data_IF_995719671259
#
_entry.id   IF_995719671259
#
_cell.length_a   1.000
_cell.length_b   1.000
_cell.length_c   1.000
_cell.angle_alpha   90.00
_cell.angle_beta   90.00
_cell.angle_gamma   90.00
#
_symmetry.space_group_name_H-M   'P 1'
#
loop_
_entity.id
_entity.type
_entity.pdbx_description
1 polymer ?
#
# COMPACT_ATOMS: atom_id res chain seq x y z
N UNK A 1 24.80 21.65 -15.06
CA UNK A 1 24.77 22.89 -14.63
C UNK A 1 23.15 23.40 -14.09
N UNK A 2 22.77 23.68 -14.86
CA UNK A 2 21.33 24.07 -14.91
C UNK A 2 20.59 23.74 -14.38
N UNK A 3 20.13 22.42 -14.58
CA UNK A 3 19.51 21.48 -13.88
C UNK A 3 19.81 21.50 -12.62
N UNK A 4 20.54 20.93 -11.97
CA UNK A 4 21.05 21.32 -10.31
C UNK A 4 20.45 22.46 -10.03
N UNK A 5 21.32 23.76 -10.22
CA UNK A 5 20.18 24.78 -9.94
C UNK A 5 19.08 25.05 -9.69
N UNK A 6 18.08 24.47 -10.84
CA UNK A 6 16.51 24.44 -10.65
C UNK A 6 16.16 23.48 -9.47
N UNK A 7 16.42 22.16 -9.54
CA UNK A 7 16.53 21.42 -8.39
C UNK A 7 17.11 22.36 -7.14
N UNK A 8 17.93 22.93 -7.17
CA UNK A 8 18.37 23.46 -5.90
C UNK A 8 17.17 24.82 -5.46
N UNK A 9 16.30 25.40 -5.99
CA UNK A 9 15.65 26.62 -6.36
C UNK A 9 14.39 25.51 -6.17
N UNK A 10 13.65 24.71 -6.72
CA UNK A 10 13.05 24.09 -6.41
C UNK A 10 12.53 24.03 -4.86
N UNK A 11 14.00 23.25 -4.34
CA UNK A 11 13.92 22.51 -3.24
C UNK A 11 13.72 23.97 -1.99
N UNK A 12 14.65 24.81 -2.51
CA UNK A 12 14.19 26.05 -1.62
C UNK A 12 12.97 26.75 -1.40
N UNK A 13 12.41 26.68 -2.68
CA UNK A 13 10.52 27.43 -2.42
C UNK A 13 10.16 26.62 -1.40
N UNK A 14 9.82 25.10 -1.97
CA UNK A 14 9.74 23.87 -1.21
C UNK A 14 9.10 24.08 0.33
N UNK A 15 10.73 24.04 0.58
CA UNK A 15 11.10 24.21 2.11
C UNK A 15 10.28 25.25 2.81
N UNK A 16 10.70 26.62 1.93
CA UNK A 16 10.25 27.84 2.79
C UNK A 16 8.61 27.99 2.75
N UNK A 17 7.83 27.45 1.62
CA UNK A 17 6.21 27.33 1.83
C UNK A 17 6.04 26.50 2.44
N UNK A 18 6.50 25.50 3.09
CA UNK A 18 6.08 24.86 4.07
C UNK A 18 6.38 25.17 5.78
N UNK A 19 7.39 25.67 5.59
CA UNK A 19 7.85 26.62 7.10
C UNK A 19 6.63 27.60 7.28
N UNK A 20 6.55 28.27 6.44
CA UNK A 20 5.67 29.61 6.52
C UNK A 20 4.07 28.67 6.81
N UNK A 21 3.75 27.83 5.91
CA UNK A 21 2.53 27.13 6.55
C UNK A 21 2.61 26.29 7.86
N UNK A 22 3.88 25.84 8.25
CA UNK A 22 3.94 25.48 9.38
C UNK A 22 3.93 26.55 10.45
N UNK A 23 4.28 27.34 10.36
CA UNK A 23 4.82 28.96 11.32
C UNK A 23 3.22 29.02 11.52
N UNK A 24 2.08 29.13 10.34
CA UNK A 24 0.84 29.78 10.48
C UNK A 24 -0.04 28.79 11.04
N UNK A 25 0.42 27.64 11.49
CA UNK A 25 -0.67 26.55 11.84
C UNK A 25 -0.02 26.65 13.64
N UNK A 26 1.31 26.67 14.01
CA UNK A 26 1.80 26.29 15.01
C UNK A 26 1.50 27.72 16.30
N UNK A 27 0.71 27.46 17.31
CA UNK A 27 0.05 28.44 18.61
C UNK A 27 1.09 29.40 18.83
N UNK A 28 2.51 28.77 19.35
CA UNK A 28 3.56 29.71 19.78
C UNK A 28 4.02 30.16 18.79
N UNK A 29 3.57 30.69 17.10
CA UNK A 29 4.08 31.21 16.23
C UNK A 29 4.08 32.70 16.12
N UNK A 30 4.78 33.59 15.84
CA UNK A 30 4.35 34.88 15.52
C UNK A 30 3.50 35.66 14.44
N UNK A 31 3.43 34.52 13.86
CA UNK A 31 2.49 34.88 12.55
C UNK A 31 1.22 33.50 12.67
N UNK A 32 0.86 33.02 13.70
CA UNK A 32 -0.17 32.32 13.90
C UNK A 32 -1.15 32.50 13.37
N UNK A 33 -2.07 31.78 12.39
CA UNK A 33 -3.53 31.98 11.59
C UNK A 33 -4.07 30.29 11.50
N UNK A 34 -4.28 30.37 12.63
CA UNK A 34 -5.33 28.64 12.60
C UNK A 34 -5.71 28.75 11.25
N UNK A 35 -6.64 29.56 10.70
CA UNK A 35 -7.63 30.10 9.37
C UNK A 35 -7.36 29.28 8.54
N UNK A 36 -5.73 30.12 8.42
CA UNK A 36 -5.47 30.10 7.20
C UNK A 36 -4.27 28.64 6.90
N UNK A 37 -3.82 27.91 7.98
CA UNK A 37 -3.20 26.97 7.99
C UNK A 37 -4.46 25.51 7.63
N UNK A 38 -5.73 25.99 8.65
CA UNK A 38 -6.69 24.55 7.96
C UNK A 38 -7.20 25.33 6.82
N UNK A 39 -7.30 26.61 6.11
CA UNK A 39 -7.79 26.49 4.61
C UNK A 39 -7.10 25.90 3.59
N UNK A 40 -5.64 25.99 3.83
CA UNK A 40 -4.72 25.27 3.01
C UNK A 40 -4.78 23.83 3.22
N UNK A 41 -4.87 23.21 4.32
CA UNK A 41 -5.36 22.02 4.78
C UNK A 41 -6.73 21.59 3.87
N UNK A 42 -7.58 22.31 3.78
CA UNK A 42 -8.97 22.18 3.00
C UNK A 42 -8.80 22.19 1.81
N UNK A 43 -8.16 23.00 1.30
CA UNK A 43 -7.98 22.80 -0.86
C UNK A 43 -6.73 22.05 -0.80
N UNK A 44 -6.09 21.93 -0.07
CA UNK A 44 -5.31 20.73 -0.11
C UNK A 44 -6.21 19.13 -0.75
N UNK A 45 -7.16 19.02 0.56
CA UNK A 45 -8.13 17.58 -0.08
C UNK A 45 -9.07 18.23 -0.77
N UNK A 46 -9.71 18.95 -1.27
CA UNK A 46 -10.48 19.73 -2.19
C UNK A 46 -9.36 18.81 -3.49
N UNK A 47 -8.00 19.44 -3.66
CA UNK A 47 -7.62 19.26 -4.85
C UNK A 47 -7.17 17.70 -5.15
N UNK A 48 -6.84 16.97 -4.28
CA UNK A 48 -6.88 15.95 -4.32
C UNK A 48 -7.73 14.85 -4.44
N UNK A 49 -9.12 15.31 -4.20
CA UNK A 49 -10.14 14.80 -4.40
C UNK A 49 -10.58 15.07 -5.66
N UNK A 50 -10.47 16.13 -6.52
CA UNK A 50 -10.67 16.80 -7.41
C UNK A 50 -10.16 15.65 -8.62
N UNK A 51 -8.52 15.32 -8.25
CA UNK A 51 -7.99 14.89 -8.80
C UNK A 51 -8.19 13.68 -8.95
N UNK A 52 -8.61 13.00 -7.90
CA UNK A 52 -8.95 11.76 -7.75
C UNK A 52 -10.27 11.20 -8.47
N UNK A 53 -11.31 11.90 -8.37
CA UNK A 53 -12.16 12.18 -9.25
C UNK A 53 -12.49 12.17 -10.87
N UNK A 54 -11.71 13.50 -10.82
CA UNK A 54 -11.13 13.66 -12.72
C UNK A 54 -10.25 12.00 -12.96
N UNK A 55 -9.67 11.36 -12.28
CA UNK A 55 -8.55 10.22 -12.60
C UNK A 55 -9.54 9.27 -13.02
N UNK A 56 -10.70 9.43 -12.32
CA UNK A 56 -11.67 8.17 -12.06
C UNK A 56 -12.53 8.12 -13.39
N UNK A 57 -13.34 9.43 -13.41
CA UNK A 57 -14.22 9.82 -14.41
C UNK A 57 -13.67 9.71 -15.99
N UNK A 58 -11.96 10.19 -16.32
CA UNK A 58 -11.97 10.29 -17.63
C UNK A 58 -11.02 9.53 -17.84
N UNK A 59 -10.29 8.91 -17.10
CA UNK A 59 -9.71 7.95 -17.32
C UNK A 59 -9.76 5.94 -16.51
N UNK A 60 -10.72 6.06 -16.19
CA UNK A 60 -11.07 4.85 -15.46
C UNK A 60 -10.19 4.42 -14.24
N UNK A 61 -9.14 5.29 -13.97
CA UNK A 61 -8.10 4.56 -12.90
C UNK A 61 -8.40 5.12 -11.53
N UNK A 62 -8.10 4.35 -10.67
CA UNK A 62 -7.97 4.48 -8.99
C UNK A 62 -6.82 4.68 -9.07
N UNK A 63 -6.54 5.60 -7.81
CA UNK A 63 -5.25 5.61 -7.25
C UNK A 63 -4.42 5.09 -6.44
N UNK A 64 -3.94 4.17 -6.96
CA UNK A 64 -3.10 3.04 -6.72
C UNK A 64 -1.66 4.01 -5.59
N UNK A 65 -2.03 3.27 -4.09
CA UNK A 65 -0.71 3.64 -3.70
C UNK A 65 0.34 3.20 -3.94
N UNK A 66 1.72 3.71 -3.95
CA UNK A 66 3.02 3.21 -5.19
C UNK A 66 3.33 2.42 -3.71
N UNK A 67 3.06 1.70 -2.32
CA UNK A 67 3.80 0.75 -1.67
C UNK A 67 3.80 -0.52 -2.41
N UNK A 68 5.30 -1.18 -2.35
CA UNK A 68 5.03 -2.70 -3.18
C UNK A 68 5.45 -3.58 -1.92
N UNK A 69 4.77 -5.00 -1.70
CA UNK A 69 5.21 -6.04 -1.35
C UNK A 69 5.66 -7.42 -2.31
N UNK A 70 6.46 -7.86 -1.80
CA UNK A 70 7.26 -9.27 -2.30
C UNK A 70 5.90 -9.94 -2.95
N UNK A 71 6.08 -10.56 -4.11
CA UNK A 71 4.89 -11.18 -4.73
C UNK A 71 4.87 -12.48 -4.26
N UNK A 72 5.30 -12.75 -3.93
CA UNK A 72 5.32 -14.59 -2.79
C UNK A 72 4.68 -14.19 -0.96
N UNK A 73 4.23 -13.06 -0.56
CA UNK A 73 3.46 -12.90 0.20
C UNK A 73 1.97 -13.35 0.23
N UNK A 74 1.51 -13.99 1.35
CA UNK A 74 0.27 -14.99 1.42
C UNK A 74 -1.03 -13.74 1.63
N UNK A 75 -1.86 -14.03 0.54
CA UNK A 75 -3.18 -13.04 1.42
C UNK A 75 -4.27 -13.91 1.50
N UNK A 76 -4.90 -13.50 2.40
CA UNK A 76 -6.42 -14.01 2.74
C UNK A 76 -7.61 -13.61 1.60
N UNK A 77 -7.97 -14.07 0.76
CA UNK A 77 -8.70 -13.83 0.03
C UNK A 77 -10.00 -14.83 0.16
N UNK A 78 -10.91 -14.16 -0.72
CA UNK A 78 -12.21 -14.89 -0.79
C UNK A 78 -12.73 -14.85 -2.14
N UNK A 79 -13.06 -16.30 -2.43
CA UNK A 79 -13.72 -16.21 -3.90
C UNK A 79 -15.27 -16.28 -4.26
N UNK A 80 -15.60 -16.22 -5.08
CA UNK A 80 -16.60 -15.98 -6.23
C UNK A 80 -18.14 -16.77 -5.31
N UNK A 81 -17.67 -18.05 -5.23
CA UNK A 81 -18.40 -19.10 -4.22
C UNK A 81 -18.47 -18.60 -3.12
N UNK A 82 -17.64 -17.69 -1.91
CA UNK A 82 -17.66 -17.19 -0.70
C UNK A 82 -16.75 -17.84 0.03
N UNK A 83 -16.17 -19.24 -0.82
CA UNK A 83 -14.72 -19.74 0.02
C UNK A 83 -13.31 -18.79 0.31
N UNK A 84 -13.23 -19.08 1.89
CA UNK A 84 -12.17 -18.47 1.90
C UNK A 84 -10.47 -19.37 1.39
N UNK A 85 -9.51 -18.81 0.36
CA UNK A 85 -8.20 -19.29 0.16
C UNK A 85 -7.29 -18.21 0.46
N UNK A 86 -6.46 -18.92 0.90
CA UNK A 86 -4.82 -18.82 0.84
C UNK A 86 -3.98 -18.50 -0.16
N UNK A 87 -3.52 -17.44 -1.07
CA UNK A 87 -2.80 -17.75 -2.00
C UNK A 87 -1.68 -16.38 -1.80
N UNK A 88 -0.40 -16.82 -2.71
CA UNK A 88 0.75 -15.78 -2.72
C UNK A 88 0.05 -14.89 -3.57
N UNK A 89 0.28 -13.46 -4.05
CA UNK A 89 0.11 -12.16 -4.99
C UNK A 89 0.21 -12.64 -6.13
N UNK A 90 1.61 -13.04 -6.40
CA UNK A 90 2.42 -13.95 -7.49
C UNK A 90 1.19 -15.06 -8.16
N UNK A 91 0.76 -15.68 -7.43
CA UNK A 91 0.27 -16.97 -7.79
C UNK A 91 -1.67 -16.25 -7.92
N UNK A 92 -2.07 -15.21 -8.28
CA UNK A 92 -3.32 -14.49 -8.20
C UNK A 92 -3.89 -15.16 -10.14
N UNK A 93 -2.71 -14.85 -10.72
CA UNK A 93 -2.76 -14.82 -11.97
C UNK A 93 -1.43 -15.83 -13.10
N UNK A 94 -2.41 -16.57 -13.52
CA UNK A 94 -0.87 -16.91 -14.71
C UNK A 94 -0.61 -16.20 -16.03
N UNK A 95 -1.70 -15.32 -16.47
CA UNK A 95 -1.83 -14.37 -17.64
C UNK A 95 -1.50 -13.00 -16.76
N UNK A 96 -0.33 -12.40 -17.86
CA UNK A 96 -0.29 -11.05 -17.24
C UNK A 96 -0.01 -9.96 -18.09
N UNK A 97 -0.61 -8.79 -18.18
CA UNK A 97 -0.71 -7.85 -19.73
C UNK A 97 0.22 -7.16 -19.43
N UNK A 98 1.05 -6.33 -20.24
CA UNK A 98 1.55 -5.22 -20.33
C UNK A 98 0.84 -4.16 -19.48
N UNK A 99 1.35 -3.39 -18.54
CA UNK A 99 0.58 -2.28 -17.74
C UNK A 99 0.68 -0.81 -19.00
N UNK A 100 0.16 -1.00 -19.74
CA UNK A 100 -0.07 0.31 -20.70
C UNK A 100 -0.31 1.70 -20.13
N UNK A 101 0.86 2.32 -19.61
CA UNK A 101 0.64 3.68 -19.20
C UNK A 101 -0.02 5.12 -20.36
N UNK A 102 -0.70 5.57 -19.73
CA UNK A 102 -1.15 6.67 -20.27
C UNK A 102 -0.02 7.90 -21.36
N UNK A 103 -0.54 7.51 -22.69
CA UNK A 103 1.00 8.83 -23.34
C UNK A 103 -0.53 10.13 -23.34
N UNK A 104 0.54 11.22 -22.62
CA UNK A 104 1.20 12.00 -23.20
C UNK A 104 2.40 12.73 -22.62
N UNK A 105 2.60 11.50 -21.67
CA UNK A 105 3.63 12.37 -20.76
C UNK A 105 4.65 11.51 -20.72
N UNK A 106 4.99 10.60 -22.18
CA UNK A 106 6.25 9.75 -21.72
C UNK A 106 7.29 10.32 -21.70
N UNK A 107 7.95 11.37 -21.65
CA UNK A 107 9.37 12.10 -21.29
C UNK A 107 10.16 11.89 -20.79
N UNK A 108 9.80 11.46 -19.84
CA UNK A 108 9.93 11.20 -17.97
C UNK A 108 9.59 10.11 -17.23
N UNK A 109 10.19 8.70 -18.02
CA UNK A 109 10.34 7.77 -17.57
C UNK A 109 10.73 6.49 -18.48
N UNK A 110 12.22 5.86 -18.09
CA UNK A 110 12.22 4.09 -18.88
C UNK A 110 11.81 3.55 -17.28
N UNK A 111 11.37 3.67 -16.44
CA UNK A 111 11.03 2.36 -15.15
C UNK A 111 9.93 2.26 -14.96
N UNK A 112 8.56 3.07 -15.69
CA UNK A 112 7.15 2.33 -15.95
C UNK A 112 6.93 1.31 -17.15
N UNK A 113 8.29 0.94 -17.68
CA UNK A 113 7.69 0.09 -19.02
C UNK A 113 7.85 -1.51 -18.73
N UNK A 114 7.65 -1.81 -17.21
CA UNK A 114 8.28 -3.13 -16.68
C UNK A 114 7.19 -3.68 -16.41
N UNK A 115 6.16 -2.66 -15.82
CA UNK A 115 4.47 -2.93 -14.85
C UNK A 115 3.96 -4.12 -16.06
N UNK A 116 3.19 -4.33 -15.07
CA UNK A 116 2.28 -6.09 -15.68
C UNK A 116 1.13 -5.68 -14.67
N UNK A 117 0.11 -6.03 -15.15
CA UNK A 117 -1.11 -6.05 -14.21
C UNK A 117 -1.78 -7.41 -14.86
N UNK A 118 -2.78 -8.06 -13.98
CA UNK A 118 -3.88 -8.91 -13.88
C UNK A 118 -5.02 -8.67 -13.71
N UNK A 119 -6.12 -9.03 -14.14
CA UNK A 119 -7.46 -9.15 -13.64
C UNK A 119 -7.59 -10.08 -12.79
N UNK A 120 -8.42 -10.10 -11.59
CA UNK A 120 -8.59 -11.27 -10.35
C UNK A 120 -9.93 -11.13 -9.96
N UNK A 121 -10.39 -12.04 -9.91
CA UNK A 121 -11.76 -12.17 -9.36
C UNK A 121 -11.79 -12.79 -7.68
N UNK A 122 -11.16 -12.15 -6.92
CA UNK A 122 -11.12 -12.57 -5.29
C UNK A 122 -11.25 -11.33 -4.98
N UNK A 123 -12.15 -11.52 -3.39
CA UNK A 123 -12.04 -10.25 -2.24
C UNK A 123 -10.82 -10.26 -1.41
N UNK A 124 -10.38 -9.36 -0.77
CA UNK A 124 -9.41 -9.23 0.10
C UNK A 124 -9.89 -8.58 1.47
N UNK A 125 -9.62 -9.23 2.56
CA UNK A 125 -10.25 -8.83 3.58
C UNK A 125 -9.20 -7.90 4.40
N UNK A 126 -10.43 -6.41 4.05
CA UNK A 126 -9.84 -4.90 4.52
C UNK A 126 -10.54 -4.42 5.38
N UNK A 127 -9.73 -3.33 6.45
CA UNK A 127 -10.76 -2.19 6.80
C UNK A 127 -12.21 -3.23 8.02
N UNK A 128 -11.80 -4.63 8.15
CA UNK A 128 -12.93 -5.09 8.58
C UNK A 128 -14.35 -5.66 7.71
N UNK A 129 -13.84 -5.38 7.02
CA UNK A 129 -15.41 -6.20 5.52
C UNK A 129 -14.05 -7.05 4.00
N UNK A 130 -14.63 -7.39 3.56
CA UNK A 130 -14.39 -8.00 1.89
C UNK A 130 -14.21 -7.18 1.32
N UNK A 131 -13.26 -6.60 0.08
CA UNK A 131 -13.21 -5.78 -0.64
C UNK A 131 -13.00 -6.68 -1.68
N UNK A 132 -13.47 -6.25 -3.24
CA UNK A 132 -13.08 -6.92 -4.29
C UNK A 132 -11.79 -6.03 -4.54
N UNK A 133 -10.82 -7.16 -5.54
CA UNK A 133 -9.62 -7.11 -5.96
C UNK A 133 -9.73 -6.73 -7.35
N UNK A 134 -9.29 -5.08 -7.76
CA UNK A 134 -9.83 -5.00 -9.35
C UNK A 134 -8.98 -5.15 -10.26
N UNK A 135 -7.47 -5.50 -9.86
CA UNK A 135 -6.25 -5.86 -10.18
C UNK A 135 -5.20 -6.33 -9.65
N UNK A 136 -4.30 -6.73 -9.69
CA UNK A 136 -2.67 -6.66 -9.50
C UNK A 136 -1.74 -6.36 -10.14
N UNK A 137 -1.02 -5.26 -9.95
CA UNK A 137 0.02 -4.92 -10.58
C UNK A 137 1.09 -5.22 -10.06
N UNK A 138 2.34 -5.99 -11.01
CA UNK A 138 3.54 -6.50 -10.57
C UNK A 138 4.40 -5.57 -11.43
N UNK A 139 5.73 -5.31 -10.55
CA UNK A 139 7.08 -4.75 -11.42
C UNK A 139 8.28 -5.14 -10.92
N UNK A 140 9.72 -5.08 -11.58
CA UNK A 140 10.74 -5.60 -11.06
C UNK A 140 11.50 -4.06 -10.20
N UNK A 141 12.00 -4.28 -9.08
CA UNK A 141 12.23 -3.13 -8.16
C UNK A 141 13.71 -3.39 -7.51
N UNK A 142 14.51 -2.23 -7.48
CA UNK A 142 15.90 -2.20 -6.73
C UNK A 142 15.90 -1.59 -5.64
N UNK A 143 14.69 -1.64 -4.70
CA UNK A 143 14.57 -1.12 -4.09
C UNK A 143 14.77 -2.18 -2.70
N UNK A 144 15.83 -1.39 -1.36
CA UNK A 144 15.64 -2.33 -0.02
C UNK A 144 14.32 -2.77 0.23
N UNK A 145 14.23 -4.37 0.58
CA UNK A 145 13.03 -5.27 0.57
C UNK A 145 13.47 -5.02 2.72
N UNK A 146 12.55 -5.16 3.04
CA UNK A 146 12.35 -4.97 4.86
C UNK A 146 11.82 -6.39 4.78
N UNK A 147 11.84 -7.00 6.19
CA UNK A 147 11.29 -8.57 6.51
C UNK A 147 10.69 -8.01 7.27
N UNK A 148 9.39 -7.90 7.77
CA UNK A 148 8.73 -7.33 9.06
C UNK A 148 7.93 -8.38 10.02
N UNK A 149 8.78 -8.96 10.70
CA UNK A 149 8.32 -9.97 11.18
C UNK A 149 7.60 -9.68 12.73
N UNK A 150 6.60 -9.67 13.14
CA UNK A 150 5.33 -9.82 13.80
C UNK A 150 4.91 -11.19 14.50
N UNK A 151 4.27 -11.31 15.90
CA UNK A 151 3.61 -12.21 16.15
C UNK A 151 2.10 -12.87 15.65
N UNK A 152 1.96 -12.00 14.98
CA UNK A 152 0.92 -12.18 13.76
C UNK A 152 1.54 -12.88 12.55
N UNK A 153 2.29 -12.47 11.83
CA UNK A 153 3.04 -12.94 10.81
C UNK A 153 4.07 -11.80 10.39
N UNK A 154 4.47 -12.32 8.73
CA UNK A 154 5.79 -12.05 8.42
C UNK A 154 5.38 -11.24 7.16
N UNK A 155 6.09 -10.37 6.10
CA UNK A 155 5.74 -10.08 5.49
C UNK A 155 6.79 -9.15 4.68
N UNK A 156 7.05 -9.14 3.84
CA UNK A 156 8.71 -8.26 3.22
C UNK A 156 7.66 -7.31 2.07
N UNK A 157 8.59 -5.98 2.57
CA UNK A 157 7.90 -4.86 2.01
C UNK A 157 9.51 -3.87 1.40
N UNK A 158 8.94 -2.68 0.23
CA UNK A 158 9.68 -1.82 -0.30
C UNK A 158 10.41 -0.70 1.09
N UNK A 159 11.10 -0.36 0.86
CA UNK A 159 11.84 1.01 2.15
C UNK A 159 10.74 1.57 2.31
N UNK A 160 9.78 2.11 1.11
CA UNK A 160 9.29 2.75 1.16
C UNK A 160 7.52 2.92 1.31
N UNK A 161 8.05 1.71 1.60
CA UNK A 161 6.11 0.82 1.94
C UNK A 161 5.40 1.09 3.72
N UNK A 162 4.24 1.90 3.34
CA UNK A 162 3.87 2.43 4.49
C UNK A 162 2.92 1.20 5.16
N UNK A 163 3.39 0.93 6.38
CA UNK A 163 2.81 0.47 7.44
C UNK A 163 1.77 0.76 8.14
N UNK A 164 0.98 0.62 8.94
CA UNK A 164 0.16 1.44 9.90
C UNK A 164 0.66 0.52 11.09
N UNK A 165 0.35 1.83 12.08
CA UNK A 165 0.55 1.53 13.68
C UNK A 165 -0.85 0.96 14.26
N UNK A 166 -0.41 0.58 15.19
CA UNK A 166 -1.60 0.30 16.16
C UNK A 166 -2.61 1.42 15.81
N UNK A 167 -2.19 2.86 16.33
CA UNK A 167 -2.99 4.29 15.76
C UNK A 167 -3.48 4.41 14.45
N UNK A 168 -3.15 3.65 13.62
CA UNK A 168 -3.28 3.59 12.23
C UNK A 168 -3.00 4.83 11.54
N UNK A 169 -1.70 5.29 11.72
CA UNK A 169 -0.48 6.42 11.48
C UNK A 169 -0.01 5.63 10.92
N UNK A 170 1.07 6.30 9.70
CA UNK A 170 1.73 5.29 8.24
C UNK A 170 2.92 5.48 9.27
N UNK A 171 3.71 4.45 9.07
CA UNK A 171 5.23 4.68 9.40
C UNK A 171 6.05 3.49 8.55
N UNK A 172 6.87 4.17 8.21
CA UNK A 172 8.11 3.48 7.44
C UNK A 172 8.73 1.94 8.08
N UNK A 173 9.02 0.96 7.17
CA UNK A 173 9.78 -0.33 8.07
C UNK A 173 11.09 0.63 8.27
N UNK A 174 11.63 1.18 7.83
CA UNK A 174 13.13 1.24 8.79
C UNK A 174 12.73 2.51 9.83
N UNK A 175 11.84 3.08 10.18
CA UNK A 175 11.72 3.71 11.52
C UNK A 175 10.99 2.74 12.63
N UNK A 176 10.48 1.49 11.79
CA UNK A 176 10.13 0.67 13.30
C UNK A 176 11.06 0.24 14.56
N UNK A 177 10.73 0.55 15.31
CA UNK A 177 11.60 0.39 16.84
C UNK A 177 11.02 -1.75 17.41
N UNK A 178 12.29 -2.69 16.77
CA UNK A 178 12.08 -3.70 17.01
C UNK A 178 11.51 -3.98 18.65
N UNK A 179 10.60 -4.60 19.17
CA UNK A 179 10.33 -4.80 20.32
C UNK A 179 8.85 -3.64 21.03
N UNK A 180 8.97 -2.39 20.48
CA UNK A 180 8.41 -0.96 20.53
C UNK A 180 7.37 -0.65 19.78
N UNK A 181 7.35 -0.67 18.58
CA UNK A 181 6.58 -0.30 17.31
C UNK A 181 5.45 -1.44 17.38
N UNK A 182 3.97 -1.13 17.71
CA UNK A 182 3.16 -1.92 17.09
C UNK A 182 2.10 -1.81 16.15
N UNK A 183 2.27 -2.73 15.42
CA UNK A 183 1.64 -2.66 14.18
C UNK A 183 0.03 -3.09 13.87
N UNK A 184 -0.63 -2.67 13.62
CA UNK A 184 -2.38 -2.78 13.32
C UNK A 184 -2.49 -3.94 12.35
N UNK A 185 -3.31 -4.79 13.25
CA UNK A 185 -3.31 -6.21 12.75
C UNK A 185 -4.78 -6.12 12.28
N UNK A 186 -5.92 -6.78 11.50
CA UNK A 186 -7.25 -7.13 11.02
C UNK A 186 -6.95 -8.88 10.56
N UNK A 187 -7.97 -9.29 10.95
CA UNK A 187 -8.74 -10.58 10.77
C UNK A 187 -9.90 -10.79 10.91
N UNK A 188 -10.26 -11.33 9.90
CA UNK A 188 -11.96 -11.65 9.30
C UNK A 188 -12.53 -12.22 10.76
N UNK A 189 -13.54 -12.27 11.35
CA UNK A 189 -14.07 -12.31 12.86
C UNK A 189 -15.08 -13.16 12.57
N UNK A 190 -15.67 -14.16 10.62
CA UNK A 190 -16.33 -14.83 10.39
C UNK A 190 -15.49 -15.73 9.54
N UNK A 191 -14.84 -16.80 10.11
CA UNK A 191 -14.83 -18.19 8.94
C UNK A 191 -15.91 -18.82 9.00
N UNK A 192 -16.74 -18.82 8.07
CA UNK A 192 -17.35 -18.96 7.23
C UNK A 192 -17.11 -21.19 6.59
N UNK A 193 -17.21 -21.60 7.46
CA UNK A 193 -16.67 -23.27 7.75
C UNK A 193 -17.41 -24.26 8.77
N UNK A 194 -17.34 -25.02 8.79
CA UNK A 194 -18.01 -26.23 10.50
C UNK A 194 -16.27 -26.12 10.89
N UNK A 195 -16.65 -26.07 12.38
CA UNK A 195 -15.29 -25.66 13.36
C UNK A 195 -14.42 -27.26 12.52
N UNK A 196 -13.15 -27.27 12.14
CA UNK A 196 -12.65 -28.82 12.08
C UNK A 196 -12.14 -29.00 13.59
N UNK A 197 -12.30 -30.17 13.72
CA UNK A 197 -12.09 -31.07 14.63
C UNK A 197 -10.95 -31.31 15.32
N UNK A 198 -9.65 -31.55 16.38
CA UNK A 198 -8.79 -30.95 16.37
C UNK A 198 -8.03 -32.34 15.54
N UNK A 199 -8.83 -33.05 15.76
CA UNK A 199 -7.85 -34.38 15.38
C UNK A 199 -7.77 -34.09 13.49
N UNK A 200 -8.91 -33.72 12.99
CA UNK A 200 -8.53 -32.72 11.46
C UNK A 200 -7.76 -32.48 11.04
N UNK A 201 -7.45 -31.60 12.24
CA UNK A 201 -5.98 -30.50 12.16
C UNK A 201 -5.03 -31.13 12.49
N UNK A 202 -4.57 -32.05 12.91
CA UNK A 202 -3.52 -32.68 13.39
C UNK A 202 -3.31 -34.10 12.24
N UNK A 203 -4.54 -34.45 11.18
CA UNK A 203 -4.20 -35.32 10.21
C UNK A 203 -3.64 -34.31 9.14
N UNK A 204 -4.26 -33.16 8.62
CA UNK A 204 -3.64 -32.40 8.01
C UNK A 204 -2.17 -31.75 8.05
N UNK A 205 -1.76 -31.53 9.27
CA UNK A 205 -0.50 -31.24 9.49
C UNK A 205 0.15 -32.09 9.49
N UNK A 206 0.11 -33.69 9.85
CA UNK A 206 0.98 -34.53 9.46
C UNK A 206 1.18 -34.98 7.97
N UNK A 207 0.27 -34.73 7.44
CA UNK A 207 0.26 -34.72 5.60
C UNK A 207 1.28 -33.66 5.27
N UNK A 208 1.75 -32.44 5.73
CA UNK A 208 2.84 -31.46 5.43
C UNK A 208 4.03 -31.29 6.06
N UNK A 209 4.10 -32.39 7.11
CA UNK A 209 5.14 -32.56 7.73
C UNK A 209 6.12 -33.49 7.00
N UNK A 210 5.43 -34.61 6.15
CA UNK A 210 5.73 -35.82 5.34
C UNK A 210 6.71 -35.17 3.76
N UNK A 211 6.10 -33.30 3.54
CA UNK A 211 6.84 -32.88 2.61
C UNK A 211 8.20 -32.69 2.57
N UNK A 212 8.39 -32.56 3.67
CA UNK A 212 9.79 -31.47 4.35
C UNK A 212 10.67 -32.75 4.52
N UNK A 213 11.78 -33.18 3.31
CA UNK A 213 12.85 -34.29 3.58
C UNK A 213 13.75 -33.38 2.79
#
# INVERSE_FOLDING_TARGET
FKKGVLEGLQLGYKLSANSLYGQCGASTSAIFKQDVAAATTSTGRQMLNLCSSFAKQYYNTDIVYGDSVAGDEPLILRNRQGLIEIKTIESLSEEWETYENFKPFDTIQSNRRDKQKAFVNYEVFANNKWNPIKKVIRHKTNKKIYRVNTHCGVVDVTEDHSLLSNKREKIKPGECVVGETKLFHCFPNEVSGEPLHLNEIVEELDKYETSVK
#
